data_IF_545683108268
#
_entry.id   IF_545683108268
#
_cell.length_a   1.000
_cell.length_b   1.000
_cell.length_c   1.000
_cell.angle_alpha   90.00
_cell.angle_beta   90.00
_cell.angle_gamma   90.00
#
_symmetry.space_group_name_H-M   'P 1'
#
loop_
_entity.id
_entity.type
_entity.pdbx_description
1 polymer ?
#
# COMPACT_ATOMS: atom_id res chain seq x y z
N UNK A 1 -23.57 21.59 -14.03
CA UNK A 1 -23.24 21.47 -12.51
C UNK A 1 -24.10 20.13 -12.53
N UNK A 2 -23.38 19.14 -12.73
CA UNK A 2 -23.86 17.46 -12.61
C UNK A 2 -24.19 17.38 -11.16
N UNK A 3 -25.34 17.34 -10.56
CA UNK A 3 -25.61 16.69 -9.63
C UNK A 3 -25.47 15.72 -9.28
N UNK A 4 -24.88 15.37 -8.01
CA UNK A 4 -23.98 14.32 -7.22
C UNK A 4 -25.40 13.42 -6.84
N UNK A 5 -26.19 12.66 -7.89
CA UNK A 5 -27.25 11.87 -6.99
C UNK A 5 -26.70 10.80 -5.89
N UNK A 6 -26.57 11.24 -5.13
CA UNK A 6 -26.35 9.83 -3.66
C UNK A 6 -27.39 9.30 -4.16
N UNK A 7 -27.16 7.83 -5.41
CA UNK A 7 -27.91 6.54 -5.41
C UNK A 7 -27.21 5.18 -4.33
N UNK A 8 -28.45 4.91 -3.86
CA UNK A 8 -28.62 3.62 -3.01
C UNK A 8 -27.36 3.08 -3.01
N UNK A 9 -26.75 2.50 -4.89
CA UNK A 9 -25.37 1.87 -4.67
C UNK A 9 -24.37 2.60 -4.23
N UNK A 10 -24.16 3.95 -4.31
CA UNK A 10 -23.36 4.69 -4.08
C UNK A 10 -23.27 5.05 -2.44
N UNK A 11 -23.88 4.68 -1.72
CA UNK A 11 -24.19 5.03 -0.13
C UNK A 11 -23.71 3.43 0.59
N UNK A 12 -24.31 1.97 0.08
CA UNK A 12 -23.85 1.05 0.59
C UNK A 12 -22.19 0.85 0.33
N UNK A 13 -21.49 1.22 -0.95
CA UNK A 13 -20.72 0.86 -1.15
C UNK A 13 -19.61 1.82 -0.30
N UNK A 14 -20.19 3.11 -0.14
CA UNK A 14 -18.90 4.01 0.66
C UNK A 14 -19.57 3.02 2.74
N UNK A 15 -20.51 2.74 2.72
CA UNK A 15 -20.72 1.91 4.08
C UNK A 15 -19.70 0.68 3.88
N UNK A 16 -19.69 0.13 3.14
CA UNK A 16 -18.98 -1.17 2.79
C UNK A 16 -17.17 -0.80 3.24
N UNK A 17 -16.92 0.01 2.75
CA UNK A 17 -15.64 0.55 2.20
C UNK A 17 -15.31 1.27 3.97
N UNK A 18 -15.86 1.85 4.52
CA UNK A 18 -15.80 2.71 5.63
C UNK A 18 -15.88 1.45 6.87
N UNK A 19 -16.71 0.41 6.97
CA UNK A 19 -16.49 -0.60 7.46
C UNK A 19 -15.25 -1.51 7.47
N UNK A 20 -15.13 -1.55 6.47
CA UNK A 20 -13.83 -2.69 5.86
C UNK A 20 -12.80 -1.89 6.78
N UNK A 21 -12.42 -0.46 6.13
CA UNK A 21 -11.59 0.61 7.43
C UNK A 21 -11.13 0.51 7.89
N UNK A 22 -12.39 0.37 8.95
CA UNK A 22 -12.57 0.72 10.51
C UNK A 22 -12.03 -0.66 11.09
N UNK A 23 -12.30 -1.65 10.68
CA UNK A 23 -11.82 -3.01 10.82
C UNK A 23 -10.00 -3.00 10.41
N UNK A 24 -9.64 -2.84 9.32
CA UNK A 24 -8.17 -3.16 9.02
C UNK A 24 -7.36 -1.95 10.53
N UNK A 25 -7.88 -0.48 10.51
CA UNK A 25 -6.91 0.06 11.53
C UNK A 25 -7.46 -0.08 13.00
N UNK A 26 -8.58 -1.40 13.43
CA UNK A 26 -8.73 -1.66 14.71
C UNK A 26 -8.53 -3.47 14.58
N UNK A 27 -7.26 -4.00 13.88
CA UNK A 27 -6.55 -4.91 13.98
C UNK A 27 -5.87 -5.07 15.24
N UNK A 28 -5.27 -4.29 15.74
CA UNK A 28 -4.37 -4.29 17.20
C UNK A 28 -5.72 -4.21 18.27
N UNK A 29 -7.41 -4.15 17.92
CA UNK A 29 -7.66 -4.52 19.09
C UNK A 29 -8.55 -6.15 18.81
N UNK A 30 -8.78 -6.47 17.78
CA UNK A 30 -9.60 -7.98 17.67
C UNK A 30 -8.90 -8.94 17.44
N UNK A 31 -6.89 -8.84 16.84
CA UNK A 31 -6.46 -9.62 16.50
C UNK A 31 -6.65 -10.28 15.74
N UNK A 32 -6.95 -9.59 14.05
CA UNK A 32 -7.34 -10.22 12.73
C UNK A 32 -6.57 -9.35 11.83
N UNK A 33 -5.66 -10.49 10.89
CA UNK A 33 -4.78 -9.91 10.35
C UNK A 33 -5.78 -9.19 9.07
N UNK A 34 -5.10 -7.93 8.92
CA UNK A 34 -5.75 -6.76 7.93
C UNK A 34 -5.47 -7.71 6.71
N UNK A 35 -5.11 -8.29 5.52
CA UNK A 35 -5.28 -8.82 4.83
C UNK A 35 -6.35 -9.85 4.54
N UNK A 36 -6.90 -10.68 5.75
CA UNK A 36 -8.42 -11.17 6.03
C UNK A 36 -9.15 -10.62 5.79
N UNK A 37 -9.57 -9.21 6.66
CA UNK A 37 -10.13 -8.01 6.89
C UNK A 37 -10.71 -7.36 5.56
N UNK A 38 -9.69 -6.85 4.30
CA UNK A 38 -9.43 -6.16 3.19
C UNK A 38 -10.03 -7.87 2.08
N UNK A 39 -9.54 -8.65 2.36
CA UNK A 39 -10.17 -10.05 1.35
C UNK A 39 -11.87 -10.31 1.40
N UNK A 40 -11.99 -10.15 3.05
CA UNK A 40 -13.94 -9.86 3.19
C UNK A 40 -14.39 -8.80 3.10
N UNK A 41 -14.26 -7.80 2.94
CA UNK A 41 -15.04 -6.65 2.68
C UNK A 41 -14.77 -6.49 0.93
N UNK A 42 -13.80 -6.89 0.27
CA UNK A 42 -13.63 -6.82 -0.99
C UNK A 42 -14.40 -8.16 -1.62
N UNK A 43 -14.62 -9.14 -0.75
CA UNK A 43 -15.87 -10.02 -1.17
C UNK A 43 -17.45 -9.45 -0.84
N UNK A 44 -17.19 -9.12 0.28
CA UNK A 44 -18.85 -8.47 0.55
C UNK A 44 -18.85 -7.09 -0.71
N UNK A 45 -18.61 -6.34 -1.24
CA UNK A 45 -18.09 -5.92 -1.86
C UNK A 45 -19.04 -5.92 -3.37
N UNK A 46 -18.43 -7.02 -3.80
CA UNK A 46 -18.98 -8.19 -4.92
C UNK A 46 -20.33 -8.37 -4.89
N UNK A 47 -20.69 -9.11 -3.72
CA UNK A 47 -21.99 -9.93 -3.79
C UNK A 47 -22.87 -8.89 -3.76
N UNK A 48 -22.35 -7.73 -2.95
CA UNK A 48 -23.53 -6.82 -2.46
C UNK A 48 -23.68 -5.41 -4.31
N UNK A 49 -22.93 -5.52 -4.57
CA UNK A 49 -22.65 -5.16 -5.91
C UNK A 49 -23.21 -5.69 -7.41
N UNK A 50 -23.35 -7.20 -7.21
CA UNK A 50 -24.24 -7.78 -7.84
C UNK A 50 -25.69 -7.82 -7.86
N UNK A 51 -25.93 -7.82 -6.71
CA UNK A 51 -27.41 -8.03 -5.75
C UNK A 51 -27.94 -6.64 -6.43
N UNK A 52 -28.00 -5.45 -5.91
CA UNK A 52 -28.01 -4.47 -6.12
C UNK A 52 -28.04 -3.70 -7.97
N UNK A 53 -27.20 -4.71 -8.80
CA UNK A 53 -27.05 -4.29 -9.67
C UNK A 53 -26.29 -2.99 -10.11
N UNK A 54 -25.36 -2.68 -9.54
CA UNK A 54 -24.78 -1.46 -9.34
C UNK A 54 -23.07 -1.46 -10.01
N UNK A 55 -22.80 -3.09 -9.93
CA UNK A 55 -21.25 -3.46 -10.48
C UNK A 55 -21.58 -4.41 -11.04
N UNK A 56 -20.44 -5.02 -12.11
CA UNK A 56 -20.85 -6.17 -12.77
C UNK A 56 -18.69 -6.73 -12.43
N UNK A 57 -18.57 -8.10 -12.23
CA UNK A 57 -17.27 -8.63 -11.83
C UNK A 57 -16.32 -8.10 -12.82
N UNK A 58 -16.70 -8.55 -14.35
CA UNK A 58 -15.77 -7.72 -14.78
C UNK A 58 -15.35 -6.41 -14.72
N UNK A 59 -16.38 -5.25 -14.78
CA UNK A 59 -15.75 -3.89 -13.77
C UNK A 59 -14.35 -4.12 -12.70
N UNK A 60 -15.27 -4.89 -12.04
CA UNK A 60 -14.47 -5.21 -10.74
C UNK A 60 -12.67 -5.43 -11.24
N UNK A 61 -12.54 -6.28 -11.87
CA UNK A 61 -10.90 -6.82 -12.37
C UNK A 61 -11.06 -5.61 -13.20
N UNK A 62 -11.19 -4.83 -14.21
CA UNK A 62 -10.74 -3.39 -14.55
C UNK A 62 -10.29 -2.75 -14.33
N UNK A 63 -11.27 -2.35 -12.57
CA UNK A 63 -10.47 -1.27 -11.93
C UNK A 63 -9.37 -1.58 -11.26
N UNK A 64 -8.75 -3.11 -11.17
CA UNK A 64 -7.33 -3.38 -10.40
C UNK A 64 -6.31 -2.69 -11.18
N UNK A 65 -5.37 -1.71 -10.82
CA UNK A 65 -4.63 -0.96 -11.55
C UNK A 65 -2.91 -2.65 -11.46
N UNK A 66 -3.14 -3.24 -12.03
CA UNK A 66 -1.99 -4.17 -12.50
C UNK A 66 -0.36 -3.93 -12.37
N UNK A 67 -0.27 -2.66 -12.92
CA UNK A 67 1.20 -2.23 -12.85
C UNK A 67 1.38 -1.52 -11.77
N UNK A 68 0.35 -1.30 -10.79
CA UNK A 68 0.69 -0.72 -9.12
C UNK A 68 0.86 -2.17 -8.11
N UNK A 69 -0.08 -2.99 -8.62
CA UNK A 69 0.47 -4.25 -7.92
C UNK A 69 1.72 -5.24 -8.31
N UNK A 70 1.83 -5.15 -9.42
CA UNK A 70 3.50 -5.78 -9.50
C UNK A 70 4.54 -4.76 -9.13
N UNK A 71 4.43 -3.50 -9.40
CA UNK A 71 5.63 -2.87 -8.81
C UNK A 71 5.31 -2.72 -7.19
N UNK A 72 4.68 -2.51 -6.68
CA UNK A 72 4.54 -2.42 -5.04
C UNK A 72 5.08 -4.31 -5.12
N UNK A 73 4.75 -4.97 -5.73
CA UNK A 73 5.01 -6.75 -5.22
C UNK A 73 6.56 -6.86 -5.24
N UNK A 74 6.99 -6.05 -6.72
CA UNK A 74 8.39 -6.47 -6.84
C UNK A 74 9.01 -5.44 -6.11
N UNK A 75 9.36 -4.51 -5.78
CA UNK A 75 9.44 -3.78 -4.35
C UNK A 75 9.94 -4.14 -3.70
N UNK A 76 8.60 -4.68 -2.73
CA UNK A 76 8.62 -5.66 -1.49
C UNK A 76 9.27 -7.04 -2.01
N UNK A 77 9.53 -7.59 -3.17
CA UNK A 77 10.39 -8.36 -3.11
C UNK A 77 11.85 -8.36 -3.03
N UNK A 78 12.19 -7.31 -3.39
CA UNK A 78 13.74 -6.74 -3.30
C UNK A 78 14.24 -6.36 -2.60
N UNK A 79 13.51 -5.71 -1.79
CA UNK A 79 13.53 -5.36 -0.06
C UNK A 79 13.80 -6.85 0.87
N UNK A 80 12.83 -8.00 0.10
CA UNK A 80 12.64 -9.01 1.56
C UNK A 80 14.02 -9.49 0.96
N UNK A 81 14.45 -9.89 -0.44
CA UNK A 81 16.18 -10.42 -0.34
C UNK A 81 17.13 -9.99 0.19
N UNK A 82 17.02 -8.05 0.29
CA UNK A 82 17.76 -7.68 0.91
C UNK A 82 17.90 -8.07 2.34
N UNK A 83 16.73 -7.63 2.68
CA UNK A 83 16.81 -8.16 4.47
C UNK A 83 17.22 -9.25 4.40
N UNK A 84 17.47 -10.60 3.79
CA UNK A 84 17.79 -12.00 4.41
C UNK A 84 19.44 -11.70 3.91
N UNK A 85 19.92 -10.70 3.14
CA UNK A 85 21.31 -11.04 2.02
C UNK A 85 21.91 -10.17 3.46
N UNK A 86 21.62 -9.21 4.37
CA UNK A 86 22.60 -8.40 5.36
C UNK A 86 22.42 -7.08 4.69
N UNK A 87 21.56 -6.76 3.65
CA UNK A 87 22.37 -5.96 2.72
C UNK A 87 22.23 -4.34 3.42
N UNK A 88 20.71 -4.13 4.02
CA UNK A 88 20.53 -3.24 4.64
C UNK A 88 21.70 -2.88 5.91
N UNK A 89 22.40 -3.86 6.71
CA UNK A 89 23.36 -4.26 7.42
C UNK A 89 24.54 -3.38 7.12
N UNK A 90 25.10 -4.19 6.06
CA UNK A 90 25.84 -3.19 5.10
C UNK A 90 26.10 -1.95 5.08
N UNK A 91 24.97 -1.16 4.41
CA UNK A 91 24.74 -0.09 4.32
C UNK A 91 24.64 0.88 5.22
N UNK A 92 23.70 -0.05 6.28
CA UNK A 92 23.46 1.24 7.34
C UNK A 92 25.01 1.12 7.96
N UNK A 93 25.92 0.10 8.44
CA UNK A 93 27.14 -0.10 9.02
C UNK A 93 28.27 1.35 8.26
N UNK A 94 27.99 1.21 7.08
CA UNK A 94 29.04 1.76 5.80
C UNK A 94 28.51 3.62 6.47
N UNK A 95 27.66 3.79 6.54
CA UNK A 95 26.66 5.18 6.90
C UNK A 95 27.25 5.59 8.46
N UNK A 96 27.20 4.47 9.12
CA UNK A 96 27.31 4.99 10.40
C UNK A 96 29.21 5.06 10.97
N UNK A 97 29.76 4.67 10.05
CA UNK A 97 31.60 4.60 9.77
C UNK A 97 31.99 6.31 9.53
N UNK A 98 30.97 6.73 8.23
CA UNK A 98 30.74 7.72 7.90
C UNK A 98 30.58 8.96 8.91
N UNK A 99 29.14 8.52 9.09
CA UNK A 99 28.46 9.26 10.35
C UNK A 99 29.51 10.16 11.63
N UNK A 100 30.48 9.33 12.22
CA UNK A 100 31.61 9.41 12.90
C UNK A 100 30.89 9.05 14.31
N UNK A 101 29.30 8.99 14.97
CA UNK A 101 28.38 9.00 15.67
C UNK A 101 28.04 10.15 15.65
N UNK A 102 27.55 11.34 14.96
CA UNK A 102 27.45 12.16 15.06
C UNK A 102 25.59 11.98 14.46
N UNK A 103 24.72 12.23 15.16
CA UNK A 103 23.45 11.91 15.44
C UNK A 103 22.72 12.42 13.80
N UNK A 104 23.04 14.03 14.11
CA UNK A 104 22.73 14.81 12.86
C UNK A 104 23.53 14.51 10.96
N UNK A 105 24.25 13.83 11.04
CA UNK A 105 25.09 13.36 10.17
C UNK A 105 24.99 12.52 9.54
N UNK A 106 24.57 11.17 10.56
CA UNK A 106 23.82 10.09 10.19
C UNK A 106 22.54 10.13 9.78
N UNK A 107 21.40 11.39 10.24
CA UNK A 107 20.48 11.51 9.69
C UNK A 107 19.89 12.03 8.42
N UNK A 108 21.24 12.80 8.11
CA UNK A 108 21.66 13.43 6.99
C UNK A 108 21.95 12.71 5.56
N UNK A 109 22.95 11.72 6.47
CA UNK A 109 23.51 10.38 5.29
C UNK A 109 22.56 9.69 5.30
N UNK A 110 21.70 9.16 6.05
CA UNK A 110 20.63 8.20 5.64
C UNK A 110 19.35 9.18 5.02
N UNK A 111 19.34 10.29 5.27
CA UNK A 111 18.20 10.98 4.15
C UNK A 111 18.50 10.92 2.70
N UNK A 112 19.95 11.55 2.42
CA UNK A 112 20.44 11.68 1.18
C UNK A 112 20.18 10.19 0.27
N UNK A 113 21.12 9.05 1.20
CA UNK A 113 20.98 7.84 0.53
C UNK A 113 19.17 7.63 0.04
N UNK A 114 18.53 7.31 0.88
CA UNK A 114 16.91 7.38 0.72
C UNK A 114 16.45 8.34 -0.52
N UNK A 115 16.87 9.75 -0.34
CA UNK A 115 16.71 10.31 -1.79
C UNK A 115 17.16 9.96 -2.74
N UNK A 116 18.99 9.91 -2.93
CA UNK A 116 19.12 9.60 -4.16
C UNK A 116 18.21 7.85 -4.62
N UNK A 117 18.53 7.08 -3.96
CA UNK A 117 18.18 6.01 -3.99
C UNK A 117 16.36 6.12 -4.71
N UNK A 118 15.78 7.26 -3.76
CA UNK A 118 14.43 7.29 -4.52
C UNK A 118 14.23 7.78 -6.05
N UNK A 119 15.37 8.83 -6.10
CA UNK A 119 15.36 9.00 -7.18
C UNK A 119 15.97 8.23 -8.61
N UNK A 120 16.58 7.51 -8.36
CA UNK A 120 16.89 6.63 -9.45
C UNK A 120 16.15 5.56 -9.74
N UNK A 121 15.15 5.31 -8.47
CA UNK A 121 13.91 4.03 -8.39
C UNK A 121 12.63 4.67 -9.01
N UNK A 122 12.53 6.15 -8.84
CA UNK A 122 11.46 7.51 -9.41
C UNK A 122 11.70 7.09 -10.71
N UNK A 123 12.53 6.89 -11.52
CA UNK A 123 12.78 7.10 -13.12
C UNK A 123 11.40 6.72 -13.72
N UNK A 124 10.52 7.17 -13.69
CA UNK A 124 9.04 6.69 -14.48
C UNK A 124 8.45 7.73 -15.03
N UNK A 125 9.00 8.44 -16.06
CA UNK A 125 9.00 9.68 -16.93
C UNK A 125 9.87 9.80 -17.73
N UNK A 126 10.50 8.70 -18.68
CA UNK A 126 11.06 8.78 -19.85
C UNK A 126 10.98 8.22 -20.92
#
# INVERSE_FOLDING_TARGET
METIILDQGMLVSGVILAVTFILIFTETLHGFHRVKVAMLGAAVMLVVGQSYGFYSPEAAFEAVDWNVVFLLGSMMAVVAIMINTGGFEVLAANIGKIAKGRQFMLLALLGTAVTVISLLLDKSQL
#
